data_IF_963020336375
#
_entry.id   IF_963020336375
#
_cell.length_a   1.000
_cell.length_b   1.000
_cell.length_c   1.000
_cell.angle_alpha   90.00
_cell.angle_beta   90.00
_cell.angle_gamma   90.00
#
_symmetry.space_group_name_H-M   'P 1'
#
loop_
_entity.id
_entity.type
_entity.pdbx_description
1 polymer ?
#
# COMPACT_ATOMS: atom_id res chain seq x y z
N UNK A 1 -27.96 -70.55 -74.85
CA UNK A 1 -27.20 -71.08 -74.42
C UNK A 1 -25.99 -71.26 -75.32
N UNK A 2 -24.66 -70.72 -74.95
CA UNK A 2 -23.55 -70.95 -75.28
C UNK A 2 -22.44 -69.97 -76.53
N UNK A 3 -22.24 -69.06 -75.82
CA UNK A 3 -21.27 -68.56 -76.74
C UNK A 3 -20.45 -68.23 -77.87
N UNK A 4 -20.04 -67.28 -78.22
CA UNK A 4 -19.02 -66.33 -78.51
C UNK A 4 -18.33 -65.29 -79.12
N UNK A 5 -17.45 -64.68 -78.97
CA UNK A 5 -16.79 -63.67 -79.70
C UNK A 5 -16.15 -62.74 -78.39
N UNK A 6 -15.07 -61.59 -78.51
CA UNK A 6 -13.85 -62.02 -79.26
C UNK A 6 -13.30 -60.86 -78.61
N UNK A 7 -11.51 -61.09 -78.22
CA UNK A 7 -10.96 -60.10 -78.22
C UNK A 7 -10.50 -58.68 -78.78
N UNK A 8 -10.71 -57.69 -78.98
CA UNK A 8 -10.02 -57.01 -79.57
C UNK A 8 -9.49 -55.68 -78.99
N UNK A 9 -8.07 -55.63 -78.92
CA UNK A 9 -7.38 -54.30 -78.27
C UNK A 9 -7.91 -52.59 -78.59
N UNK A 10 -7.70 -52.01 -77.42
CA UNK A 10 -7.30 -50.36 -77.85
C UNK A 10 -7.32 -49.19 -76.73
N UNK A 11 -5.98 -48.62 -76.73
CA UNK A 11 -5.43 -47.23 -76.09
C UNK A 11 -6.42 -46.70 -75.27
N UNK A 12 -6.69 -45.91 -74.21
CA UNK A 12 -7.16 -45.05 -74.35
C UNK A 12 -6.21 -44.07 -73.28
N UNK A 13 -5.61 -42.82 -73.11
CA UNK A 13 -5.21 -42.06 -72.38
C UNK A 13 -5.74 -41.48 -71.35
N UNK A 14 -4.67 -40.97 -70.34
CA UNK A 14 -4.48 -40.28 -69.41
C UNK A 14 -6.02 -39.89 -68.64
N UNK A 15 -6.17 -39.61 -67.17
CA UNK A 15 -6.12 -39.19 -66.50
C UNK A 15 -6.61 -39.30 -65.11
N UNK A 16 -5.37 -38.65 -64.22
CA UNK A 16 -5.30 -39.23 -62.76
C UNK A 16 -6.32 -37.96 -61.99
N UNK A 17 -7.03 -38.39 -60.98
CA UNK A 17 -7.61 -36.98 -60.55
C UNK A 17 -6.70 -36.55 -59.02
N UNK A 18 -6.88 -35.47 -59.10
CA UNK A 18 -6.26 -34.69 -57.70
C UNK A 18 -6.95 -34.84 -57.42
N UNK A 19 -7.40 -35.75 -56.05
CA UNK A 19 -8.18 -35.31 -54.78
C UNK A 19 -7.60 -36.29 -53.42
N UNK A 20 -6.69 -35.85 -52.94
CA UNK A 20 -6.24 -36.58 -51.94
C UNK A 20 -5.05 -35.52 -50.93
N UNK A 21 -5.85 -34.30 -51.06
CA UNK A 21 -4.75 -33.21 -50.00
C UNK A 21 -5.44 -32.57 -49.30
N UNK A 22 -6.73 -32.55 -48.87
CA UNK A 22 -7.97 -31.91 -48.26
C UNK A 22 -8.34 -32.22 -46.98
N UNK A 23 -8.20 -33.40 -46.73
CA UNK A 23 -8.65 -34.20 -45.51
C UNK A 23 -7.41 -34.35 -44.14
N UNK A 24 -6.63 -33.72 -44.49
CA UNK A 24 -4.93 -33.70 -43.46
C UNK A 24 -5.09 -32.15 -42.35
N UNK A 25 -5.41 -31.20 -43.12
CA UNK A 25 -5.59 -29.86 -42.65
C UNK A 25 -6.86 -29.30 -41.44
N UNK A 26 -8.11 -30.16 -41.33
CA UNK A 26 -8.93 -29.41 -40.35
C UNK A 26 -9.10 -30.94 -39.14
N UNK A 27 -7.73 -31.51 -39.07
CA UNK A 27 -7.50 -32.12 -37.67
C UNK A 27 -6.49 -31.13 -36.76
N UNK A 28 -5.76 -30.37 -37.08
CA UNK A 28 -4.88 -29.54 -36.38
C UNK A 28 -5.22 -28.16 -35.68
N UNK A 29 -6.78 -28.30 -35.59
CA UNK A 29 -7.17 -26.59 -35.17
C UNK A 29 -8.37 -26.98 -33.70
N UNK A 30 -7.93 -28.28 -33.08
CA UNK A 30 -8.75 -28.41 -32.37
C UNK A 30 -8.35 -29.37 -31.43
N UNK A 31 -6.30 -28.91 -30.82
CA UNK A 31 -6.00 -29.34 -29.61
C UNK A 31 -4.90 -28.14 -28.94
N UNK A 32 -5.79 -27.08 -28.91
CA UNK A 32 -5.16 -26.17 -27.82
C UNK A 32 -6.37 -26.70 -26.54
N UNK A 33 -5.63 -27.83 -26.24
CA UNK A 33 -6.12 -28.10 -24.31
C UNK A 33 -6.01 -27.02 -23.52
N UNK A 34 -7.44 -26.13 -23.35
CA UNK A 34 -7.46 -25.41 -22.53
C UNK A 34 -7.36 -26.43 -21.35
N UNK A 35 -6.04 -26.17 -20.32
CA UNK A 35 -6.46 -26.53 -18.92
C UNK A 35 -7.07 -26.17 -18.33
N UNK A 36 -8.51 -26.76 -18.35
CA UNK A 36 -9.88 -25.68 -17.75
C UNK A 36 -9.58 -25.09 -16.22
N UNK A 37 -9.64 -24.18 -16.43
CA UNK A 37 -9.02 -23.47 -15.24
C UNK A 37 -10.03 -23.87 -14.45
N UNK A 38 -9.45 -24.45 -13.10
CA UNK A 38 -9.73 -24.96 -11.96
C UNK A 38 -10.41 -24.21 -11.05
N UNK A 39 -11.68 -24.46 -10.33
CA UNK A 39 -11.88 -23.05 -9.33
C UNK A 39 -12.85 -24.38 -8.58
N UNK A 40 -13.02 -23.68 -7.04
CA UNK A 40 -13.80 -24.55 -5.95
C UNK A 40 -15.21 -23.13 -6.26
N UNK A 41 -16.04 -23.70 -5.20
CA UNK A 41 -17.39 -22.66 -5.14
C UNK A 41 -17.25 -21.44 -4.30
N UNK A 42 -15.94 -21.23 -3.80
CA UNK A 42 -15.34 -19.65 -3.25
C UNK A 42 -14.47 -19.38 -4.04
N UNK A 43 -13.60 -20.05 -5.05
CA UNK A 43 -12.80 -19.21 -6.00
C UNK A 43 -13.66 -18.17 -7.27
N UNK A 44 -12.81 -16.86 -7.63
CA UNK A 44 -13.14 -16.34 -9.03
C UNK A 44 -11.89 -17.32 -10.20
N UNK A 45 -11.95 -17.69 -11.16
CA UNK A 45 -10.96 -17.85 -12.47
C UNK A 45 -11.33 -17.41 -13.38
N UNK A 46 -10.35 -17.12 -14.03
CA UNK A 46 -10.55 -16.56 -15.89
C UNK A 46 -9.49 -16.40 -16.35
N UNK A 47 -9.62 -15.97 -17.70
CA UNK A 47 -8.68 -15.32 -18.63
C UNK A 47 -8.56 -14.41 -19.13
N UNK A 48 -7.46 -13.28 -18.83
CA UNK A 48 -7.00 -12.30 -18.59
C UNK A 48 -7.11 -12.06 -20.32
N UNK A 49 -7.56 -10.85 -21.62
CA UNK A 49 -7.03 -10.90 -22.87
C UNK A 49 -7.06 -9.53 -23.16
N UNK A 50 -5.81 -9.24 -23.68
CA UNK A 50 -5.67 -7.49 -24.35
C UNK A 50 -5.88 -7.78 -26.10
N UNK A 51 -5.31 -6.90 -26.39
CA UNK A 51 -5.70 -6.81 -28.11
C UNK A 51 -4.51 -8.33 -28.70
N UNK A 52 -3.59 -8.18 -28.29
CA UNK A 52 -2.51 -8.84 -28.76
C UNK A 52 -2.86 -10.59 -28.55
N UNK A 53 -3.61 -10.71 -27.68
CA UNK A 53 -3.86 -12.15 -26.89
C UNK A 53 -4.03 -11.84 -25.44
N UNK A 54 -3.75 -13.16 -24.86
CA UNK A 54 -3.69 -13.31 -23.86
C UNK A 54 -2.73 -12.32 -22.81
N UNK A 55 -3.04 -11.66 -21.69
CA UNK A 55 -2.38 -10.60 -21.22
C UNK A 55 -1.99 -11.29 -19.42
N UNK A 56 -0.20 -11.20 -19.59
CA UNK A 56 0.58 -11.55 -18.82
C UNK A 56 1.12 -10.62 -17.74
N UNK A 57 0.93 -10.81 -16.20
CA UNK A 57 1.51 -10.10 -15.46
C UNK A 57 0.61 -8.85 -15.27
N UNK A 58 -0.50 -8.91 -15.25
CA UNK A 58 -1.71 -7.72 -14.74
C UNK A 58 -2.49 -8.40 -13.77
N UNK A 59 -2.75 -7.38 -12.72
CA UNK A 59 -3.46 -7.50 -11.31
C UNK A 59 -4.71 -7.87 -12.28
N UNK A 60 -5.34 -8.95 -11.33
CA UNK A 60 -6.69 -9.12 -11.00
C UNK A 60 -7.45 -8.71 -9.31
N UNK A 61 -8.41 -7.43 -9.82
CA UNK A 61 -8.85 -6.82 -8.53
C UNK A 61 -10.22 -7.36 -8.11
N UNK A 62 -10.48 -7.87 -6.74
CA UNK A 62 -12.02 -8.22 -6.71
C UNK A 62 -12.02 -7.44 -5.25
N UNK A 63 -13.24 -6.15 -5.32
CA UNK A 63 -12.92 -5.65 -4.27
C UNK A 63 -15.00 -5.96 -3.76
N UNK A 64 -15.06 -5.50 -2.54
CA UNK A 64 -16.59 -5.69 -1.92
C UNK A 64 -16.40 -4.68 -0.88
N UNK A 65 -17.88 -4.08 -0.38
CA UNK A 65 -18.12 -3.39 0.49
C UNK A 65 -19.07 -4.27 1.31
N UNK A 66 -19.98 -5.56 1.22
CA UNK A 66 -20.81 -6.13 1.43
C UNK A 66 -20.61 -7.21 2.90
N UNK A 67 -18.85 -6.84 3.20
CA UNK A 67 -18.37 -7.62 3.76
C UNK A 67 -18.91 -6.54 5.41
N UNK A 68 -18.41 -7.02 6.50
CA UNK A 68 -18.63 -5.93 7.83
C UNK A 68 -16.97 -4.65 7.73
N UNK A 69 -15.97 -4.65 7.03
CA UNK A 69 -15.04 -4.07 6.34
C UNK A 69 -14.90 -4.38 5.11
N UNK A 70 -14.51 -3.35 4.43
CA UNK A 70 -14.14 -2.86 2.93
C UNK A 70 -12.69 -3.68 2.56
N UNK A 71 -13.32 -5.12 2.03
CA UNK A 71 -12.27 -6.16 1.67
C UNK A 71 -11.70 -5.90 0.10
N UNK A 72 -10.87 -5.95 -0.18
CA UNK A 72 -9.89 -6.22 -1.52
C UNK A 72 -8.94 -8.09 -1.49
N UNK A 73 -9.39 -8.19 -2.23
CA UNK A 73 -8.30 -9.81 -3.26
C UNK A 73 -8.10 -9.38 -4.15
N UNK A 74 -6.66 -9.57 -4.60
CA UNK A 74 -5.37 -9.09 -5.90
C UNK A 74 -4.66 -9.95 -6.28
N UNK A 75 -4.52 -11.00 -7.08
CA UNK A 75 -4.34 -11.53 -7.45
C UNK A 75 -3.03 -11.28 -9.22
N UNK A 76 -2.04 -12.02 -9.74
CA UNK A 76 -1.59 -11.46 -10.87
C UNK A 76 -1.84 -13.01 -11.87
N UNK A 77 -1.81 -12.22 -12.92
CA UNK A 77 -1.91 -13.31 -14.26
C UNK A 77 -1.04 -14.11 -14.61
N UNK A 78 -0.63 -14.99 -14.95
CA UNK A 78 0.42 -15.83 -15.61
C UNK A 78 0.89 -15.81 -17.05
N UNK A 79 1.60 -16.68 -17.85
CA UNK A 79 2.07 -15.92 -19.26
C UNK A 79 1.04 -16.49 -20.15
N UNK A 80 0.33 -17.18 -19.51
CA UNK A 80 -1.14 -17.41 -21.05
C UNK A 80 -2.61 -16.54 -19.97
N UNK A 81 -2.81 -15.44 -19.27
CA UNK A 81 -3.39 -14.46 -18.71
C UNK A 81 -4.36 -15.46 -17.73
N UNK A 82 -4.16 -16.54 -17.58
CA UNK A 82 -4.98 -17.57 -16.34
C UNK A 82 -4.29 -16.48 -15.17
N UNK A 83 -5.73 -16.61 -14.52
CA UNK A 83 -5.92 -16.20 -12.67
C UNK A 83 -6.59 -16.95 -12.13
N UNK A 84 -6.94 -17.03 -10.80
CA UNK A 84 -7.32 -17.43 -9.67
C UNK A 84 -7.56 -16.57 -9.16
N UNK A 85 -8.50 -16.24 -8.08
CA UNK A 85 -8.77 -15.39 -6.48
C UNK A 85 -9.30 -16.08 -6.21
N UNK A 86 -8.82 -16.71 -4.89
CA UNK A 86 -8.89 -17.87 -4.43
C UNK A 86 -9.54 -17.88 -2.55
N UNK A 87 -10.51 -18.19 -2.52
CA UNK A 87 -10.66 -18.33 -1.06
C UNK A 87 -12.00 -16.95 -0.53
N UNK A 88 -12.71 -16.94 -1.64
CA UNK A 88 -13.52 -15.31 -1.30
C UNK A 88 -14.64 -15.55 -0.35
N UNK A 89 -14.88 -14.88 0.65
CA UNK A 89 -16.31 -14.69 1.07
C UNK A 89 -17.21 -14.91 0.10
N UNK A 90 -18.37 -15.50 1.09
CA UNK A 90 -19.70 -15.11 0.29
C UNK A 90 -20.16 -13.33 0.05
N UNK A 91 -20.08 -12.54 -0.74
CA UNK A 91 -20.11 -11.56 -1.36
C UNK A 91 -20.59 -11.33 -2.30
N UNK A 92 -21.29 -9.90 -2.78
CA UNK A 92 -20.64 -9.61 -4.22
C UNK A 92 -19.25 -8.56 -4.81
N UNK A 93 -18.87 -8.70 -5.37
CA UNK A 93 -17.51 -8.16 -5.84
C UNK A 93 -17.74 -7.51 -6.96
N UNK A 94 -17.20 -6.48 -6.74
CA UNK A 94 -16.74 -5.94 -8.34
C UNK A 94 -15.21 -6.27 -8.54
N UNK A 95 -15.29 -6.74 -9.92
CA UNK A 95 -14.11 -7.29 -10.30
C UNK A 95 -13.37 -6.57 -11.93
N UNK A 96 -11.80 -6.20 -11.74
CA UNK A 96 -11.71 -5.69 -12.65
C UNK A 96 -9.90 -6.17 -13.08
N UNK A 97 -9.56 -5.66 -14.23
CA UNK A 97 -8.02 -5.46 -14.15
C UNK A 97 -7.37 -4.22 -14.38
N UNK A 98 -6.00 -4.34 -13.48
CA UNK A 98 -5.06 -3.62 -13.82
C UNK A 98 -3.74 -3.54 -14.06
N UNK A 99 -2.93 -3.13 -14.99
CA UNK A 99 -1.29 -3.44 -15.20
C UNK A 99 -0.61 -2.30 -15.56
N UNK A 100 0.39 -2.27 -15.60
CA UNK A 100 1.83 -1.38 -16.17
C UNK A 100 1.56 -1.17 -17.33
N UNK A 101 1.25 -0.17 -18.31
CA UNK A 101 1.40 0.07 -19.28
C UNK A 101 -1.02 0.13 -19.61
N UNK A 102 -1.24 0.05 -19.28
CA UNK A 102 -3.13 -0.17 -19.12
C UNK A 102 -3.99 1.10 -18.67
N UNK A 103 -5.19 0.96 -18.74
CA UNK A 103 -5.55 1.68 -17.92
C UNK A 103 -6.77 0.48 -17.21
N UNK A 104 -7.24 0.84 -15.92
CA UNK A 104 -8.33 -0.03 -15.46
C UNK A 104 -9.50 -0.04 -16.32
N UNK A 105 -9.74 -1.83 -16.31
CA UNK A 105 -10.68 -2.38 -17.43
C UNK A 105 -12.31 -1.53 -16.23
N UNK A 106 -13.21 -1.76 -16.98
CA UNK A 106 -14.87 -1.67 -16.76
C UNK A 106 -14.75 -2.46 -15.72
N UNK A 107 -15.44 -2.66 -14.38
CA UNK A 107 -15.42 -3.22 -12.86
C UNK A 107 -16.85 -4.31 -13.92
N UNK A 108 -16.87 -5.81 -13.40
CA UNK A 108 -17.60 -6.60 -13.52
C UNK A 108 -18.29 -7.17 -12.48
N UNK A 109 -19.71 -6.52 -12.14
CA UNK A 109 -19.78 -7.60 -10.71
C UNK A 109 -20.76 -9.13 -10.61
N UNK A 110 -19.58 -9.82 -9.89
CA UNK A 110 -19.73 -11.34 -9.76
C UNK A 110 -19.76 -11.83 -8.67
N UNK A 111 -20.33 -13.06 -8.15
CA UNK A 111 -19.87 -13.19 -6.62
C UNK A 111 -18.95 -14.95 -6.87
N UNK A 112 -18.30 -15.21 -5.87
CA UNK A 112 -17.49 -16.86 -5.82
C UNK A 112 -18.10 -17.63 -6.68
N UNK A 113 -17.67 -18.94 -7.32
CA UNK A 113 -17.59 -20.14 -8.24
C UNK A 113 -18.12 -19.57 -9.23
N UNK A 114 -17.16 -18.77 -10.13
CA UNK A 114 -17.19 -18.79 -11.23
C UNK A 114 -16.23 -18.09 -12.03
N UNK A 115 -16.37 -18.58 -13.38
CA UNK A 115 -15.32 -18.59 -14.28
C UNK A 115 -15.28 -17.37 -14.88
N UNK A 116 -14.97 -16.04 -14.93
CA UNK A 116 -15.08 -14.66 -15.62
C UNK A 116 -13.77 -14.19 -16.28
N UNK A 117 -14.04 -14.45 -17.91
CA UNK A 117 -13.27 -13.89 -18.36
C UNK A 117 -13.17 -12.46 -18.60
N UNK A 118 -12.03 -11.85 -18.39
CA UNK A 118 -11.94 -10.13 -18.38
C UNK A 118 -10.91 -9.93 -19.49
N UNK A 119 -11.05 -8.57 -20.34
CA UNK A 119 -10.28 -8.03 -21.08
C UNK A 119 -9.84 -6.55 -20.31
N UNK A 120 -8.21 -6.49 -20.61
CA UNK A 120 -7.51 -5.60 -20.37
C UNK A 120 -7.40 -4.36 -20.91
N UNK A 121 -7.60 -2.92 -20.93
CA UNK A 121 -7.35 -1.60 -21.81
C UNK A 121 -6.01 -1.19 -21.41
N UNK A 122 -5.87 -1.01 -23.15
CA UNK A 122 -4.75 -0.64 -23.16
C UNK A 122 -4.72 0.81 -23.09
N UNK A 123 -3.50 1.43 -22.38
CA UNK A 123 -3.93 3.19 -21.82
C UNK A 123 -3.49 3.84 -23.35
N UNK A 124 -4.61 4.92 -23.64
CA UNK A 124 -4.63 5.61 -24.52
C UNK A 124 -3.29 6.16 -24.76
N UNK A 125 -2.35 6.82 -23.67
CA UNK A 125 -0.98 7.29 -23.89
C UNK A 125 -0.06 6.96 -22.87
N UNK A 126 1.05 7.42 -23.17
CA UNK A 126 1.71 7.33 -21.54
C UNK A 126 1.79 7.50 -20.54
N UNK A 127 1.54 8.87 -20.53
CA UNK A 127 0.60 9.56 -19.29
C UNK A 127 -0.13 8.81 -18.39
N UNK A 128 -1.39 8.74 -19.29
CA UNK A 128 -2.25 7.63 -18.56
C UNK A 128 -1.79 6.50 -18.02
N UNK A 129 -1.13 5.45 -18.70
CA UNK A 129 -0.32 4.24 -18.15
C UNK A 129 0.26 4.67 -16.63
N UNK A 130 1.02 5.92 -16.64
CA UNK A 130 1.53 6.31 -15.69
C UNK A 130 1.25 7.01 -14.33
N UNK A 131 -0.43 7.06 -14.40
CA UNK A 131 -1.11 7.16 -13.54
C UNK A 131 -1.42 5.92 -12.57
N UNK A 132 -1.08 4.91 -12.92
CA UNK A 132 -0.74 3.23 -11.96
C UNK A 132 0.26 3.02 -11.54
N UNK A 133 1.64 3.59 -12.08
CA UNK A 133 2.70 3.58 -11.41
C UNK A 133 3.11 3.83 -10.09
N UNK A 134 3.84 2.87 -9.29
CA UNK A 134 3.87 3.16 -7.63
C UNK A 134 4.73 4.70 -7.75
N UNK A 135 3.86 5.17 -6.33
CA UNK A 135 4.66 6.21 -5.91
C UNK A 135 6.15 6.26 -6.02
N UNK A 136 7.27 5.27 -5.47
CA UNK A 136 8.55 5.20 -5.41
C UNK A 136 9.09 5.49 -7.09
N UNK A 137 8.70 5.45 -8.46
CA UNK A 137 9.30 5.42 -9.59
C UNK A 137 8.51 6.74 -9.76
N UNK A 138 8.01 7.58 -9.47
CA UNK A 138 7.42 8.71 -9.89
C UNK A 138 8.72 9.79 -8.94
N UNK A 139 8.73 9.45 -7.74
CA UNK A 139 9.89 9.49 -6.57
C UNK A 139 11.04 9.39 -7.47
N UNK A 140 11.70 8.69 -8.36
CA UNK A 140 13.10 8.64 -8.68
C UNK A 140 13.29 9.18 -9.62
N UNK A 141 12.40 10.33 -10.31
CA UNK A 141 12.14 11.61 -11.30
C UNK A 141 13.40 12.78 -10.45
N UNK A 142 13.15 12.58 -8.83
CA UNK A 142 13.86 13.74 -7.84
C UNK A 142 14.86 13.59 -8.57
N UNK A 143 15.88 14.90 -7.85
CA UNK A 143 17.05 15.23 -8.31
C UNK A 143 17.48 15.33 -7.02
N UNK A 144 18.35 14.60 -6.09
CA UNK A 144 18.93 15.43 -5.20
C UNK A 144 19.79 16.28 -5.32
N UNK A 145 20.21 17.18 -4.06
CA UNK A 145 21.77 17.76 -4.28
C UNK A 145 22.67 17.07 -4.38
N UNK A 146 23.87 17.57 -5.28
CA UNK A 146 25.14 16.60 -5.81
C UNK A 146 26.30 16.37 -4.65
N UNK A 147 27.27 15.80 -5.04
CA UNK A 147 27.95 15.34 -3.94
C UNK A 147 28.87 16.63 -2.97
N UNK A 148 29.36 17.12 -4.57
CA UNK A 148 30.09 18.69 -4.04
C UNK A 148 29.34 19.61 -3.35
N UNK A 149 27.91 19.73 -3.02
CA UNK A 149 27.36 20.50 -2.31
C UNK A 149 27.49 20.21 -1.30
N UNK A 150 28.58 19.50 -0.43
CA UNK A 150 28.30 19.02 0.99
C UNK A 150 30.25 19.19 1.20
N UNK A 151 29.85 19.62 2.33
CA UNK A 151 28.80 19.88 3.41
C UNK A 151 28.16 20.92 3.62
N UNK A 152 27.16 21.04 3.97
CA UNK A 152 25.80 22.25 3.90
C UNK A 152 26.40 23.45 4.39
N UNK A 153 26.27 24.64 3.65
CA UNK A 153 26.85 25.77 4.03
C UNK A 153 25.64 26.94 4.45
N UNK A 154 24.89 26.50 4.82
CA UNK A 154 23.49 27.10 5.28
C UNK A 154 22.81 28.29 4.35
N UNK A 155 21.68 29.07 4.99
CA UNK A 155 20.84 29.70 4.05
C UNK A 155 21.97 30.86 3.57
N UNK A 156 22.79 30.97 3.74
CA UNK A 156 24.18 32.24 3.31
C UNK A 156 24.53 31.55 2.28
N UNK A 157 24.88 30.21 1.83
CA UNK A 157 25.67 29.77 0.71
C UNK A 157 24.63 28.97 -0.05
N UNK A 158 24.80 27.55 -0.15
CA UNK A 158 23.95 26.45 -1.00
C UNK A 158 22.54 26.07 -0.44
N UNK A 159 21.83 26.58 0.57
CA UNK A 159 20.82 26.96 1.21
C UNK A 159 20.40 24.96 1.93
N UNK A 160 21.58 24.60 2.17
CA UNK A 160 21.85 23.07 2.86
C UNK A 160 22.31 23.47 4.31
N UNK A 161 21.46 22.38 5.37
CA UNK A 161 22.07 22.36 6.62
C UNK A 161 23.14 22.09 6.80
N UNK A 162 24.07 23.26 7.65
CA UNK A 162 24.92 22.80 8.24
C UNK A 162 25.76 21.31 8.48
N UNK A 163 24.58 21.09 9.46
CA UNK A 163 24.79 19.46 9.84
C UNK A 163 24.83 18.28 9.06
N UNK A 164 23.95 18.54 7.81
CA UNK A 164 24.60 17.66 6.80
C UNK A 164 25.71 17.81 6.17
N UNK A 165 26.61 16.69 6.82
CA UNK A 165 28.35 16.90 6.50
C UNK A 165 28.32 15.65 4.90
N UNK A 166 27.29 15.17 4.15
CA UNK A 166 27.04 14.31 2.80
C UNK A 166 25.87 14.21 2.52
N UNK A 167 26.14 14.04 0.87
CA UNK A 167 25.11 13.71 0.21
C UNK A 167 24.37 12.45 0.75
N UNK A 168 24.66 11.48 1.26
CA UNK A 168 24.40 10.13 2.14
C UNK A 168 23.39 10.08 2.85
N UNK A 169 23.96 11.12 3.90
CA UNK A 169 23.27 11.44 5.15
C UNK A 169 22.04 12.26 5.24
N UNK A 170 21.97 13.28 3.81
CA UNK A 170 21.09 14.16 3.25
C UNK A 170 19.99 12.94 2.61
N UNK A 171 20.43 12.26 1.95
CA UNK A 171 19.34 10.87 1.16
C UNK A 171 18.94 10.06 2.33
N UNK A 172 19.72 9.80 3.38
CA UNK A 172 19.42 9.00 4.11
C UNK A 172 17.73 9.63 5.34
N UNK A 173 18.19 10.83 5.67
CA UNK A 173 17.24 11.73 6.07
C UNK A 173 15.78 11.90 5.18
N UNK A 174 16.04 11.72 3.50
CA UNK A 174 14.62 11.96 2.99
C UNK A 174 14.20 10.83 3.00
N UNK A 175 14.72 9.76 3.10
CA UNK A 175 14.45 8.37 2.87
C UNK A 175 13.93 7.77 4.26
N UNK A 176 14.78 6.83 5.00
CA UNK A 176 14.26 5.68 6.31
C UNK A 176 15.01 6.78 7.53
N UNK A 177 15.24 8.12 7.78
CA UNK A 177 15.22 8.46 8.43
C UNK A 177 14.63 9.78 8.65
N UNK A 178 13.34 10.13 7.75
CA UNK A 178 12.74 11.63 8.21
C UNK A 178 11.44 11.24 6.84
N UNK A 179 11.73 11.78 5.60
CA UNK A 179 10.17 11.73 5.15
C UNK A 179 9.56 10.56 4.39
N UNK A 180 10.41 9.72 3.80
CA UNK A 180 9.37 8.38 3.34
C UNK A 180 9.46 7.44 4.85
N UNK A 181 9.70 7.36 5.62
CA UNK A 181 9.50 7.00 6.94
C UNK A 181 8.00 7.09 7.19
N UNK A 182 7.17 8.17 7.06
CA UNK A 182 6.07 8.66 7.24
C UNK A 182 4.75 8.66 6.14
N UNK A 183 5.55 8.99 4.82
CA UNK A 183 4.89 9.72 3.60
C UNK A 183 5.42 8.93 2.82
N UNK A 184 4.18 8.61 1.65
CA UNK A 184 4.17 7.99 0.79
C UNK A 184 4.32 9.19 -0.51
N UNK A 185 5.68 9.65 -0.55
CA UNK A 185 5.81 10.43 -1.52
C UNK A 185 5.97 9.84 -3.18
N UNK A 186 5.28 10.47 -4.22
CA UNK A 186 5.44 10.25 -5.61
C UNK A 186 4.01 9.93 -6.02
N UNK A 187 2.67 9.40 -4.94
CA UNK A 187 1.70 9.59 -5.10
C UNK A 187 0.79 10.88 -5.65
N UNK A 188 -0.19 11.10 -5.92
CA UNK A 188 -0.76 12.12 -6.78
C UNK A 188 -0.62 13.54 -6.08
N UNK A 189 -0.90 13.16 -4.87
CA UNK A 189 -1.14 14.46 -4.54
C UNK A 189 0.27 15.01 -3.83
N UNK A 190 1.01 14.23 -3.64
CA UNK A 190 2.44 14.83 -3.40
C UNK A 190 3.46 15.21 -5.14
N UNK A 191 3.06 14.74 -5.92
CA UNK A 191 3.75 14.72 -7.47
C UNK A 191 3.28 16.08 -8.25
N UNK A 192 1.93 16.67 -7.65
CA UNK A 192 0.92 17.79 -8.18
C UNK A 192 0.81 18.43 -7.06
N UNK A 193 0.39 19.45 -7.15
CA UNK A 193 0.03 20.07 -6.47
C UNK A 193 -1.71 20.34 -6.52
N UNK A 194 -2.57 19.73 -4.85
CA UNK A 194 -3.83 19.83 -4.94
C UNK A 194 -4.55 21.45 -4.58
N UNK A 195 -5.51 21.43 -5.36
CA UNK A 195 -6.39 22.40 -5.67
C UNK A 195 -6.96 23.05 -4.53
N UNK A 196 -7.16 21.86 -3.45
CA UNK A 196 -7.35 22.23 -1.98
C UNK A 196 -6.15 23.17 -1.24
N UNK A 197 -5.32 22.83 -1.61
CA UNK A 197 -4.24 23.66 -0.61
C UNK A 197 -4.32 25.36 -1.42
N UNK A 198 -4.78 25.84 -2.42
CA UNK A 198 -5.00 27.03 -3.04
C UNK A 198 -4.18 27.25 -3.77
N UNK A 199 -4.07 28.44 -4.38
CA UNK A 199 -3.11 29.22 -5.48
C UNK A 199 -2.22 29.92 -5.16
N UNK A 200 -0.52 29.95 -5.43
CA UNK A 200 0.64 30.25 -5.44
C UNK A 200 1.26 30.95 -6.47
N UNK A 201 2.08 32.14 -5.79
CA UNK A 201 2.99 32.71 -6.75
C UNK A 201 4.17 31.76 -7.13
N UNK A 202 4.21 30.21 -6.50
CA UNK A 202 5.55 29.38 -6.85
C UNK A 202 5.29 28.28 -6.42
N UNK A 203 5.92 27.36 -7.19
CA UNK A 203 5.66 25.78 -6.81
C UNK A 203 6.43 25.65 -5.46
N UNK A 204 7.58 26.83 -4.78
CA UNK A 204 8.15 26.32 -3.71
C UNK A 204 7.00 26.91 -2.45
N UNK A 205 6.62 28.07 -2.58
CA UNK A 205 5.58 28.80 -1.60
C UNK A 205 4.47 27.75 -1.52
N UNK A 206 4.28 26.84 -2.62
CA UNK A 206 3.36 25.84 -2.56
C UNK A 206 3.49 24.79 -1.67
N UNK A 207 4.92 24.42 -1.91
CA UNK A 207 5.50 22.99 -0.94
C UNK A 207 5.56 23.82 0.39
N UNK A 208 5.95 24.64 0.41
CA UNK A 208 6.20 25.24 1.52
C UNK A 208 4.55 25.47 2.58
N UNK A 209 3.85 25.54 2.10
CA UNK A 209 2.30 25.67 2.21
C UNK A 209 1.51 23.90 3.08
N UNK A 210 2.08 23.39 1.40
CA UNK A 210 1.73 21.86 1.62
C UNK A 210 2.34 21.76 3.15
N UNK A 211 3.86 21.56 3.38
CA UNK A 211 4.46 20.99 4.88
C UNK A 211 3.84 21.55 5.96
N UNK A 212 3.27 22.37 6.29
CA UNK A 212 2.50 22.99 7.11
C UNK A 212 1.26 22.41 7.41
N UNK A 213 0.80 22.03 6.66
CA UNK A 213 -0.59 21.32 6.67
C UNK A 213 -1.06 20.43 7.90
N UNK A 214 -1.94 20.59 8.93
CA UNK A 214 -2.51 20.22 9.91
C UNK A 214 -1.87 19.72 11.33
N UNK A 215 -1.64 18.96 11.96
CA UNK A 215 -1.44 18.53 13.75
C UNK A 215 0.51 17.91 13.23
N UNK A 216 0.83 17.57 12.22
CA UNK A 216 2.00 16.80 11.61
C UNK A 216 2.72 18.44 11.27
N UNK A 217 1.87 19.27 10.72
CA UNK A 217 2.93 20.10 10.00
C UNK A 217 4.22 21.04 10.70
N UNK A 218 3.77 21.41 12.08
CA UNK A 218 5.09 21.22 13.03
C UNK A 218 6.27 20.71 12.83
N UNK A 219 6.11 19.45 12.91
CA UNK A 219 6.95 18.48 12.77
C UNK A 219 7.65 18.48 11.50
N UNK A 220 6.94 18.45 10.66
CA UNK A 220 7.15 18.31 8.73
C UNK A 220 8.20 19.28 8.46
N UNK A 221 8.17 20.52 9.47
CA UNK A 221 8.64 22.18 9.34
C UNK A 221 10.15 22.02 10.16
N UNK A 222 10.01 21.23 11.12
CA UNK A 222 11.47 20.95 11.31
C UNK A 222 12.22 20.07 10.83
N UNK A 223 11.78 18.78 10.06
CA UNK A 223 12.15 17.71 9.44
C UNK A 223 12.53 18.63 8.23
N UNK A 224 11.95 18.96 7.69
CA UNK A 224 12.69 19.91 6.13
C UNK A 224 13.38 20.93 6.35
N UNK A 225 13.27 21.94 7.35
CA UNK A 225 14.72 22.57 7.94
C UNK A 225 15.86 21.98 8.11
N UNK A 226 16.08 20.87 9.11
CA UNK A 226 17.01 19.63 9.54
C UNK A 226 17.72 19.64 7.81
N UNK A 227 17.44 19.33 6.66
CA UNK A 227 18.03 18.90 5.66
C UNK A 227 18.61 20.96 5.13
N UNK A 228 18.13 21.54 5.17
CA UNK A 228 17.82 23.15 4.60
C UNK A 228 17.05 23.22 3.71
N UNK A 229 15.96 24.29 4.05
CA UNK A 229 14.74 24.80 4.11
C UNK A 229 14.39 25.15 2.69
N UNK A 230 15.69 25.90 2.07
CA UNK A 230 15.86 26.66 0.66
C UNK A 230 15.83 25.45 -0.56
N UNK A 231 17.21 24.69 0.05
CA UNK A 231 17.86 23.99 -1.17
C UNK A 231 16.30 23.15 -1.20
N UNK A 232 15.68 22.20 -0.39
CA UNK A 232 14.75 21.35 -0.14
C UNK A 232 13.52 21.65 -1.08
N UNK A 233 13.15 22.76 -0.73
CA UNK A 233 11.98 23.94 -1.50
C UNK A 233 12.31 23.79 -2.97
N UNK A 234 13.34 23.91 -3.30
CA UNK A 234 13.67 24.00 -4.64
C UNK A 234 13.82 22.92 -5.03
N UNK A 235 14.26 22.25 -4.54
CA UNK A 235 14.66 20.58 -5.36
C UNK A 235 12.69 19.86 -5.71
N UNK A 236 11.88 20.11 -4.48
CA UNK A 236 10.88 19.39 -4.78
C UNK A 236 9.83 20.50 -5.36
N UNK A 237 10.10 21.38 -6.03
CA UNK A 237 9.54 22.61 -6.93
C UNK A 237 9.65 21.96 -8.59
N UNK A 238 11.30 22.06 -8.23
CA UNK A 238 11.86 21.39 -10.06
C UNK A 238 10.98 19.96 -10.36
N UNK A 239 11.17 19.37 -9.14
CA UNK A 239 10.47 18.06 -9.59
C UNK A 239 8.89 17.80 -9.65
N UNK A 240 8.21 18.56 -9.20
CA UNK A 240 6.88 19.08 -9.05
C UNK A 240 6.79 19.28 -10.79
N UNK A 241 7.76 20.54 -10.87
CA UNK A 241 7.52 21.27 -12.45
C UNK A 241 7.63 20.78 -13.54
N UNK A 242 8.93 19.43 -13.46
CA UNK A 242 9.02 18.45 -14.61
C UNK A 242 8.13 17.48 -14.62
N UNK A 243 7.44 17.16 -13.47
CA UNK A 243 6.32 16.37 -13.84
C UNK A 243 4.83 16.56 -14.90
N UNK A 244 4.75 17.99 -14.02
CA UNK A 244 3.70 18.73 -14.42
C UNK A 244 4.01 19.28 -16.37
N UNK A 245 5.18 19.40 -16.59
CA UNK A 245 5.38 19.80 -18.06
C UNK A 245 5.25 19.37 -19.00
N UNK A 246 5.27 17.91 -18.62
CA UNK A 246 6.00 16.44 -19.48
C UNK A 246 6.12 15.22 -18.95
N UNK A 247 7.49 15.14 -17.69
CA UNK A 247 7.92 13.61 -17.12
C UNK A 247 7.57 12.75 -16.67
N UNK A 248 7.65 11.79 -17.28
CA UNK A 248 7.34 10.71 -16.89
C UNK A 248 8.55 9.87 -16.48
N UNK A 249 7.68 8.87 -15.25
CA UNK A 249 8.72 8.08 -14.75
C UNK A 249 9.21 6.70 -15.78
N UNK A 250 10.34 5.94 -15.72
CA UNK A 250 10.40 4.56 -16.18
C UNK A 250 9.11 3.64 -16.66
N UNK A 251 9.11 3.18 -17.15
CA UNK A 251 7.84 1.90 -17.08
C UNK A 251 8.59 0.97 -16.48
N UNK A 252 7.36 0.53 -15.37
CA UNK A 252 7.78 -0.43 -14.25
C UNK A 252 7.66 -1.70 -14.64
N UNK A 253 8.72 -2.47 -14.52
CA UNK A 253 8.33 -3.81 -15.03
C UNK A 253 6.84 -4.47 -14.67
N UNK A 254 6.08 -5.30 -15.12
CA UNK A 254 5.37 -6.37 -15.00
C UNK A 254 5.58 -7.75 -13.90
N UNK A 255 5.08 -7.70 -13.10
CA UNK A 255 5.30 -9.06 -12.18
C UNK A 255 5.52 -10.22 -13.03
N UNK A 256 6.97 -11.27 -13.27
CA UNK A 256 7.21 -12.36 -13.52
C UNK A 256 7.23 -13.58 -12.68
N UNK A 257 7.34 -14.65 -13.67
CA UNK A 257 7.86 -16.01 -12.85
C UNK A 257 6.93 -16.40 -11.38
N UNK A 258 7.81 -16.41 -10.41
CA UNK A 258 7.24 -16.69 -9.15
C UNK A 258 6.54 -15.15 -8.58
N UNK A 259 6.96 -13.71 -8.80
CA UNK A 259 6.39 -12.52 -8.21
C UNK A 259 4.60 -12.91 -8.61
N UNK A 260 4.05 -13.40 -9.78
CA UNK A 260 2.97 -13.43 -10.37
C UNK A 260 2.53 -14.42 -8.85
N UNK A 261 2.40 -15.83 -8.64
CA UNK A 261 2.57 -16.15 -7.31
C UNK A 261 1.46 -15.41 -5.99
N UNK A 262 1.66 -14.14 -6.15
CA UNK A 262 1.16 -13.42 -4.66
C UNK A 262 0.14 -13.16 -4.69
N UNK A 263 -0.87 -13.16 -3.76
CA UNK A 263 -1.86 -13.27 -3.37
C UNK A 263 -2.37 -12.35 -2.16
N UNK A 264 -2.59 -10.61 -2.73
CA UNK A 264 -3.04 -9.60 -1.69
C UNK A 264 -4.34 -9.65 -1.44
N UNK A 265 -4.47 -9.50 0.23
CA UNK A 265 -5.78 -9.50 0.76
C UNK A 265 -5.24 -8.11 1.62
N UNK A 266 -6.78 -6.72 1.59
CA UNK A 266 -6.81 -5.98 1.92
C UNK A 266 -7.84 -5.53 3.18
N UNK A 267 -8.10 -5.32 4.15
CA UNK A 267 -9.37 -4.62 5.10
C UNK A 267 -9.00 -3.06 5.49
N UNK A 268 -9.96 -2.31 5.20
CA UNK A 268 -10.18 -1.12 6.17
C UNK A 268 -10.32 -1.28 7.25
N UNK A 269 -9.67 -1.22 8.30
CA UNK A 269 -10.18 -1.87 10.00
C UNK A 269 -9.78 -0.44 10.92
N UNK A 270 -9.99 0.72 10.13
CA UNK A 270 -9.96 1.82 11.11
C UNK A 270 -10.55 3.34 10.68
N UNK A 271 -10.61 4.37 11.57
CA UNK A 271 -11.75 5.31 11.19
C UNK A 271 -10.44 6.20 10.55
N UNK A 272 -12.04 6.90 9.23
CA UNK A 272 -11.15 7.71 8.19
C UNK A 272 -10.11 8.82 8.87
N UNK A 273 -10.15 9.34 10.43
CA UNK A 273 -9.31 9.95 11.15
C UNK A 273 -8.43 9.64 11.82
N UNK A 274 -8.04 8.19 11.71
CA UNK A 274 -7.28 7.42 12.68
C UNK A 274 -5.71 7.39 11.48
N UNK A 275 -4.80 7.36 12.77
CA UNK A 275 -3.51 7.26 12.12
C UNK A 275 -3.15 5.72 12.42
N UNK A 276 -3.22 4.55 11.92
CA UNK A 276 -2.78 3.67 12.14
C UNK A 276 -1.22 3.50 11.79
N UNK A 277 -0.29 3.60 13.26
CA UNK A 277 1.15 3.61 12.69
C UNK A 277 2.04 2.36 12.80
N UNK A 278 1.08 1.43 14.11
CA UNK A 278 2.16 -0.02 14.01
C UNK A 278 0.63 -0.78 14.13
N UNK A 279 1.40 -2.32 13.99
CA UNK A 279 0.35 -3.50 14.31
C UNK A 279 1.38 -4.58 15.14
N UNK A 280 0.52 -5.25 15.60
CA UNK A 280 0.71 -7.21 15.84
C UNK A 280 0.07 -7.36 15.58
N UNK A 281 0.36 -8.87 15.10
CA UNK A 281 -0.15 -10.17 14.39
C UNK A 281 0.31 -11.26 15.06
N UNK A 282 1.06 -11.33 16.09
CA UNK A 282 1.48 -12.62 17.02
C UNK A 282 2.81 -11.91 17.89
N UNK A 283 3.27 -12.55 18.36
CA UNK A 283 4.46 -13.01 19.14
C UNK A 283 5.88 -12.87 18.34
N UNK A 284 6.89 -12.51 18.46
CA UNK A 284 7.88 -12.20 17.33
C UNK A 284 8.45 -13.24 18.16
N UNK A 285 8.54 -13.24 19.45
CA UNK A 285 9.50 -15.12 19.62
C UNK A 285 8.57 -16.01 19.66
N UNK A 286 7.56 -16.54 19.27
CA UNK A 286 7.25 -17.60 19.25
C UNK A 286 5.54 -17.37 17.79
N UNK A 287 5.85 -17.37 16.65
CA UNK A 287 4.81 -16.99 15.80
C UNK A 287 3.14 -17.55 15.48
N UNK A 288 3.23 -18.58 16.31
CA UNK A 288 2.06 -19.52 16.53
C UNK A 288 1.39 -19.14 17.28
N UNK A 289 1.83 -18.65 18.06
CA UNK A 289 0.55 -18.16 19.20
C UNK A 289 -0.83 -17.53 19.14
N UNK A 290 -0.82 -16.69 17.85
CA UNK A 290 -1.55 -15.84 17.49
C UNK A 290 -1.77 -16.21 16.03
N UNK A 291 -2.43 -17.62 15.76
CA UNK A 291 -2.43 -18.13 14.39
C UNK A 291 -3.97 -17.86 13.77
N UNK A 292 -4.19 -17.20 12.61
CA UNK A 292 -5.07 -17.07 12.13
C UNK A 292 -6.11 -16.31 13.32
N UNK A 293 -5.11 -15.70 14.26
CA UNK A 293 -5.91 -14.54 15.18
C UNK A 293 -5.76 -13.03 14.75
N UNK A 294 -6.32 -12.54 15.37
CA UNK A 294 -6.60 -11.12 15.55
C UNK A 294 -5.41 -10.48 15.63
N UNK A 295 -5.40 -9.22 14.66
CA UNK A 295 -4.34 -7.94 14.64
C UNK A 295 -4.78 -6.84 15.16
N UNK A 296 -3.84 -6.42 15.96
CA UNK A 296 -4.05 -5.62 16.96
C UNK A 296 -3.33 -4.26 16.34
N UNK A 297 -3.87 -3.11 16.34
CA UNK A 297 -2.60 -1.65 15.61
C UNK A 297 -2.54 -0.77 16.81
N UNK A 298 -2.01 -0.19 16.77
CA UNK A 298 -1.73 1.26 17.09
C UNK A 298 -2.10 2.80 16.94
N UNK A 299 -3.19 3.61 17.42
CA UNK A 299 -3.74 4.74 16.34
C UNK A 299 -2.80 5.87 16.70
N UNK A 300 -1.15 6.09 17.00
CA UNK A 300 -0.03 7.18 17.14
C UNK A 300 -0.74 8.64 17.16
N UNK A 301 -0.99 9.51 18.24
CA UNK A 301 -1.80 10.60 18.54
C UNK A 301 -2.85 10.68 17.92
N UNK A 302 -3.56 9.88 17.26
CA UNK A 302 -4.80 10.01 16.46
C UNK A 302 -6.13 9.67 17.01
N UNK A 303 -6.09 8.89 18.27
CA UNK A 303 -7.30 8.10 18.80
C UNK A 303 -7.07 6.94 19.65
N UNK A 304 -7.71 7.51 20.80
CA UNK A 304 -7.21 6.38 22.20
C UNK A 304 -8.09 5.07 21.95
N UNK A 305 -8.13 4.19 20.76
CA UNK A 305 -8.85 2.70 20.70
C UNK A 305 -7.46 1.97 20.29
N UNK A 306 -7.66 0.64 20.67
CA UNK A 306 -6.90 -0.42 19.60
C UNK A 306 -8.15 -0.97 18.62
N UNK A 307 -7.45 -0.69 17.33
CA UNK A 307 -8.25 -1.17 16.36
C UNK A 307 -7.90 -2.72 16.24
N UNK A 308 -8.75 -3.50 15.95
CA UNK A 308 -8.99 -4.94 15.40
C UNK A 308 -9.23 -5.70 14.09
N UNK A 309 -8.53 -6.24 13.88
CA UNK A 309 -8.84 -6.90 12.60
C UNK A 309 -8.89 -8.26 12.64
N UNK A 310 -9.91 -9.17 12.36
CA UNK A 310 -10.49 -10.78 12.22
C UNK A 310 -10.09 -10.75 10.86
N UNK A 311 -8.93 -11.15 10.09
CA UNK A 311 -8.87 -11.73 9.00
C UNK A 311 -9.34 -12.93 8.30
N UNK A 312 -9.65 -13.72 9.08
CA UNK A 312 -10.90 -14.82 9.14
C UNK A 312 -12.11 -14.44 9.04
N UNK A 313 -12.80 -13.51 9.90
CA UNK A 313 -14.02 -13.22 10.05
C UNK A 313 -14.46 -12.30 8.76
N UNK A 314 -13.43 -11.34 8.63
CA UNK A 314 -13.25 -10.29 7.73
C UNK A 314 -14.12 -9.09 8.59
N UNK A 315 -13.88 -9.25 9.64
CA UNK A 315 -14.25 -7.98 10.48
C UNK A 315 -13.40 -7.03 11.52
N UNK A 316 -13.80 -6.06 11.64
CA UNK A 316 -13.05 -4.87 12.32
C UNK A 316 -13.88 -4.35 13.71
N UNK A 317 -12.81 -4.42 15.00
CA UNK A 317 -13.54 -3.87 15.43
C UNK A 317 -12.63 -3.17 17.12
N UNK A 318 -12.93 -2.46 17.76
CA UNK A 318 -11.80 -1.68 18.37
C UNK A 318 -12.30 -1.73 19.95
N UNK A 319 -11.28 -1.46 20.36
CA UNK A 319 -11.09 -1.09 22.20
C UNK A 319 -10.47 -0.01 22.60
N UNK A 320 -11.60 0.52 23.75
CA UNK A 320 -10.79 2.11 24.18
C UNK A 320 -9.54 2.12 25.11
N UNK A 321 -8.92 2.93 24.97
CA UNK A 321 -7.40 2.81 25.92
C UNK A 321 -7.89 3.70 26.78
N UNK A 322 -7.82 3.43 28.29
CA UNK A 322 -8.17 4.10 28.77
C UNK A 322 -6.97 4.88 29.68
N UNK A 323 -6.83 6.07 29.90
CA UNK A 323 -6.03 7.08 30.56
C UNK A 323 -6.48 6.62 32.41
N UNK A 324 -4.91 6.34 33.06
CA UNK A 324 -5.51 6.28 34.72
C UNK A 324 -5.75 7.97 35.09
N UNK A 325 -5.40 8.85 34.78
CA UNK A 325 -5.71 10.38 34.60
C UNK A 325 -6.34 11.26 33.85
N UNK A 326 -7.47 11.63 34.07
CA UNK A 326 -8.27 12.65 33.32
C UNK A 326 -7.62 14.26 32.61
N UNK A 327 -6.42 14.10 33.18
CA UNK A 327 -6.18 15.65 33.14
C UNK A 327 -4.71 15.41 31.99
N UNK A 328 -5.06 13.93 31.65
CA UNK A 328 -3.61 13.51 30.42
C UNK A 328 -4.10 14.69 29.45
N UNK A 329 -2.93 15.18 28.49
CA UNK A 329 -3.38 16.30 27.83
C UNK A 329 -3.18 15.33 26.35
N UNK A 330 -4.07 15.86 24.93
CA UNK A 330 -4.09 15.12 24.46
C UNK A 330 -2.38 15.78 23.40
N UNK A 331 -1.91 14.27 23.29
CA UNK A 331 -0.39 14.08 22.48
C UNK A 331 -0.67 15.05 21.77
N UNK A 332 -1.20 15.18 20.16
CA UNK A 332 -1.03 16.28 18.98
C UNK A 332 -1.96 17.73 19.60
N UNK A 333 -0.34 18.26 19.02
CA UNK A 333 -0.27 20.08 19.07
C UNK A 333 -1.41 20.25 18.11
N UNK A 334 -2.47 21.68 18.38
CA UNK A 334 -3.22 21.97 17.23
C UNK A 334 -2.64 22.34 15.56
N UNK A 335 -3.23 21.92 14.95
CA UNK A 335 -2.79 22.56 13.41
C UNK A 335 -2.15 23.48 12.95
N UNK A 336 -1.09 23.36 12.75
CA UNK A 336 0.10 24.64 11.89
C UNK A 336 -0.57 25.04 10.85
N UNK A 337 -2.00 24.92 9.94
CA UNK A 337 -2.48 25.14 8.92
C UNK A 337 -3.33 24.75 8.49
N UNK A 338 -4.60 25.20 7.55
CA UNK A 338 -5.25 24.40 7.58
C UNK A 338 -5.40 22.71 6.88
N UNK A 339 -5.85 22.13 7.36
CA UNK A 339 -5.66 20.89 6.11
C UNK A 339 -6.40 21.22 5.15
N UNK A 340 -5.97 20.26 3.76
CA UNK A 340 -6.85 20.09 2.74
C UNK A 340 -7.94 19.56 2.57
N UNK A 341 -8.17 18.41 3.48
CA UNK A 341 -9.11 17.54 3.91
C UNK A 341 -10.11 17.98 5.08
N UNK A 342 -9.68 18.04 5.72
CA UNK A 342 -10.70 18.73 7.53
C UNK A 342 -10.42 20.37 7.74
N UNK A 343 -9.82 21.07 6.83
CA UNK A 343 -9.88 21.99 7.35
C UNK A 343 -9.15 22.79 8.52
N UNK A 344 -10.01 23.51 9.36
CA UNK A 344 -9.15 24.07 10.65
C UNK A 344 -9.38 22.71 11.84
N UNK A 345 -10.40 21.87 11.41
CA UNK A 345 -10.67 20.72 12.64
C UNK A 345 -9.18 20.36 13.22
N UNK A 346 -8.85 19.85 14.40
CA UNK A 346 -7.99 18.79 15.50
C UNK A 346 -8.45 17.70 15.33
N UNK A 347 -8.17 16.89 14.12
CA UNK A 347 -8.91 15.96 14.21
C UNK A 347 -7.99 14.30 14.97
N UNK A 348 -6.49 14.89 15.60
CA UNK A 348 -5.80 13.92 15.98
C UNK A 348 -6.07 14.04 17.76
N UNK A 349 -6.99 13.18 18.39
CA UNK A 349 -7.43 13.58 19.98
C UNK A 349 -6.72 12.56 20.67
N UNK A 350 -6.31 11.89 20.50
CA UNK A 350 -5.30 10.96 21.52
C UNK A 350 -4.64 11.44 22.52
N UNK A 351 -5.42 11.15 23.80
CA UNK A 351 -4.41 11.37 25.58
C UNK A 351 -3.46 10.11 25.16
N UNK A 352 -3.89 8.45 25.07
CA UNK A 352 -3.11 7.90 25.51
C UNK A 352 -1.96 7.46 24.85
N UNK A 353 -1.96 8.25 23.48
CA UNK A 353 -0.87 8.34 22.55
C UNK A 353 -0.11 7.20 22.49
N UNK A 354 -1.01 5.53 22.01
CA UNK A 354 -0.35 4.27 21.82
C UNK A 354 0.05 4.10 21.05
N UNK A 355 1.56 3.15 21.02
CA UNK A 355 2.57 2.62 20.23
C UNK A 355 3.35 1.73 20.36
N UNK A 356 4.10 1.10 19.47
CA UNK A 356 4.28 -0.24 19.81
C UNK A 356 3.48 -1.27 20.63
N UNK A 357 2.84 -2.10 19.65
CA UNK A 357 1.39 -3.12 20.12
C UNK A 357 3.02 -4.27 19.89
N UNK A 358 2.77 -5.14 21.12
CA UNK A 358 3.23 -6.30 21.18
C UNK A 358 2.47 -7.54 21.24
N UNK A 359 2.38 -8.79 21.29
CA UNK A 359 1.72 -9.65 22.11
C UNK A 359 3.21 -10.38 22.37
N UNK A 360 2.21 -10.89 23.74
CA UNK A 360 3.49 -12.18 24.75
C UNK A 360 2.93 -13.49 24.61
N UNK A 361 4.02 -14.45 24.96
CA UNK A 361 3.68 -15.91 24.63
C UNK A 361 2.00 -16.58 25.33
N UNK A 362 0.99 -15.66 25.82
CA UNK A 362 0.08 -15.65 26.30
C UNK A 362 -1.07 -15.07 25.00
N UNK A 363 -0.87 -14.57 24.46
CA UNK A 363 -1.49 -13.81 23.27
C UNK A 363 -2.24 -12.10 24.14
N UNK A 364 -1.22 -12.24 25.54
CA UNK A 364 -1.40 -10.50 26.10
C UNK A 364 -1.30 -9.36 24.70
N UNK A 365 -2.35 -8.38 24.81
CA UNK A 365 -1.29 -7.30 23.70
C UNK A 365 -0.95 -6.18 25.00
N UNK A 366 0.73 -5.74 24.49
CA UNK A 366 1.14 -4.39 25.24
C UNK A 366 1.55 -3.87 24.80
N UNK A 367 1.02 -2.36 25.37
CA UNK A 367 1.25 -1.41 24.54
C UNK A 367 2.30 -0.07 25.08
N UNK A 368 2.68 0.80 24.40
CA UNK A 368 3.10 1.73 25.43
C UNK A 368 2.13 2.58 24.90
N UNK A 369 1.67 3.76 26.24
CA UNK A 369 0.55 4.81 26.29
C UNK A 369 0.71 5.02 27.34
N UNK A 370 0.20 6.54 27.40
CA UNK A 370 -0.10 7.69 28.29
C UNK A 370 -0.82 7.02 29.32
N UNK A 371 -0.33 7.23 30.18
CA UNK A 371 -1.86 6.66 31.35
C UNK A 371 -1.99 8.26 32.23
N UNK A 372 -0.98 9.03 32.24
CA UNK A 372 -1.63 10.20 33.57
C UNK A 372 -0.61 11.56 32.45
N UNK A 373 -0.28 12.94 33.24
CA UNK A 373 0.70 13.70 32.69
C UNK A 373 2.17 13.46 33.35
N UNK A 374 2.63 14.16 32.36
CA UNK A 374 4.13 13.79 32.30
C UNK A 374 4.77 13.66 33.35
N UNK A 375 4.63 14.77 34.55
CA UNK A 375 5.22 14.76 35.84
C UNK A 375 5.50 13.27 36.77
N UNK A 376 6.55 12.83 37.01
CA UNK A 376 6.60 11.54 37.25
C UNK A 376 6.20 11.61 39.34
N UNK A 377 5.86 10.75 39.64
CA UNK A 377 5.62 10.61 41.42
C UNK A 377 6.95 10.70 41.84
N UNK A 378 7.01 11.06 42.96
CA UNK A 378 8.52 11.57 43.79
C UNK A 378 9.22 10.64 44.49
N UNK A 379 8.52 9.04 44.66
CA UNK A 379 9.29 7.96 43.97
C UNK A 379 10.27 7.55 43.24
N UNK A 380 9.80 7.93 41.98
CA UNK A 380 10.62 8.12 41.37
C UNK A 380 11.98 8.83 40.26
N UNK A 381 11.70 10.22 41.19
CA UNK A 381 12.43 11.16 41.74
C UNK A 381 13.60 11.32 42.43
N UNK A 382 14.84 11.90 41.70
CA UNK A 382 15.54 12.17 42.21
C UNK A 382 15.54 12.36 44.11
N UNK A 383 16.42 12.15 44.92
CA UNK A 383 15.91 11.82 46.11
C UNK A 383 15.22 10.77 47.04
N UNK A 384 14.81 10.23 46.45
CA UNK A 384 13.81 8.56 46.58
C UNK A 384 15.25 8.06 47.33
N UNK A 385 14.25 6.88 47.82
CA UNK A 385 15.15 5.67 48.62
C UNK A 385 14.91 4.67 47.62
N UNK A 386 14.32 4.72 46.73
CA UNK A 386 14.00 3.47 45.55
C UNK A 386 15.25 2.87 44.82
N UNK A 387 15.32 1.97 44.64
CA UNK A 387 16.63 1.69 44.15
C UNK A 387 17.07 2.19 42.60
N UNK A 388 15.72 2.07 41.77
CA UNK A 388 16.13 2.43 40.11
C UNK A 388 16.17 4.21 40.34
N UNK A 389 15.49 4.65 41.23
CA UNK A 389 15.54 6.32 41.15
C UNK A 389 16.62 6.40 42.19
N UNK A 390 17.22 5.61 42.44
CA UNK A 390 19.53 6.23 43.01
C UNK A 390 19.87 5.87 41.73
N UNK A 391 19.38 4.91 41.00
CA UNK A 391 20.71 4.40 39.33
C UNK A 391 19.99 5.47 38.63
N UNK A 392 18.93 6.12 38.15
CA UNK A 392 18.53 6.24 37.12
C UNK A 392 16.97 7.48 37.63
N UNK A 393 16.88 8.42 38.45
CA UNK A 393 15.91 9.56 38.63
C UNK A 393 15.36 9.73 37.12
N UNK A 394 13.87 9.47 37.48
CA UNK A 394 13.15 10.15 36.11
C UNK A 394 12.39 11.39 36.68
N UNK A 395 12.41 12.42 35.90
CA UNK A 395 11.06 13.41 36.04
C UNK A 395 9.90 13.72 36.01
N UNK A 396 10.20 13.05 34.71
CA UNK A 396 8.80 13.03 34.07
C UNK A 396 8.84 11.83 32.75
N UNK A 397 7.53 10.98 32.56
CA UNK A 397 7.53 10.14 31.38
C UNK A 397 6.63 10.74 30.67
N UNK A 398 7.26 9.99 29.08
CA UNK A 398 5.57 10.63 27.89
C UNK A 398 4.95 9.44 27.35
N UNK A 399 5.52 8.46 27.72
CA UNK A 399 4.78 7.14 27.62
C UNK A 399 4.67 6.27 28.85
N UNK A 400 3.87 5.32 29.32
CA UNK A 400 3.84 4.05 30.42
C UNK A 400 3.84 2.97 29.61
N UNK A 401 3.59 1.82 30.16
CA UNK A 401 3.06 0.48 29.43
C UNK A 401 1.66 -0.23 30.04
N UNK A 402 0.55 -0.14 29.17
CA UNK A 402 -0.75 -0.97 29.34
C UNK A 402 -0.60 -2.22 28.64
N UNK A 403 -1.53 -3.08 29.46
CA UNK A 403 -1.56 -4.55 29.02
C UNK A 403 -3.13 -4.45 28.73
N UNK A 404 -3.63 -5.09 27.36
CA UNK A 404 -5.06 -5.37 27.14
C UNK A 404 -4.93 -7.21 27.18
N UNK A 405 -6.00 -8.10 28.00
CA UNK A 405 -6.11 -9.04 27.86
C UNK A 405 -7.00 -9.63 27.12
N UNK A 406 -7.19 -10.12 25.74
CA UNK A 406 -8.02 -9.72 25.15
C UNK A 406 -8.66 -11.74 25.46
N UNK A 407 -8.60 -12.27 26.56
CA UNK A 407 -9.25 -13.24 27.65
C UNK A 407 -9.85 -12.66 28.33
N UNK A 408 -9.68 -11.80 28.39
CA UNK A 408 -10.82 -11.20 30.11
C UNK A 408 -11.46 -9.91 29.71
N UNK A 409 -10.88 -9.29 28.57
CA UNK A 409 -11.51 -7.95 27.95
C UNK A 409 -10.95 -6.59 28.92
N UNK A 410 -9.70 -7.31 29.61
CA UNK A 410 -9.31 -5.74 30.74
C UNK A 410 -7.83 -5.00 30.42
N UNK A 411 -8.26 -4.21 30.90
CA UNK A 411 -6.89 -3.00 30.41
C UNK A 411 -6.14 -2.87 31.73
N UNK A 412 -4.69 -3.36 32.07
CA UNK A 412 -4.35 -3.43 33.37
C UNK A 412 -3.44 -1.54 32.71
N UNK A 413 -2.86 -0.93 33.37
CA UNK A 413 -2.06 0.34 32.94
C UNK A 413 -0.93 0.43 34.24
N UNK A 414 0.06 0.49 33.99
CA UNK A 414 1.23 0.26 34.30
C UNK A 414 2.19 1.74 34.80
#
# INVERSE_FOLDING_TARGET
>A
MRTKRARYTGLLKAATPVFLTLWLAAMSACQLTDDAIQIDDDDLGGVVTGEEGPEAGVWVIAETTDLPTKFVKIVVTDDQGHYVVPDLPAANYDVWVRGYGLVDSPKVQTAPGHILNLTAVEAPNPRAAAQYYPAGYWLSLIQVPDQDEFPGTGPQGNGISPNMKSQAQWIRSLKSGGCMACHQLGNKATREVPVELGEFDSLEAAWDRRIQSGQAGGNMVRGLNGLGRQRALTMFADWTERITAGELPPVPPRPQGLERNIVITQWDWADPKAYLHDEASTDKRNPTVNANGPIYGALEASADYVPILDPVGHTASQVTIPVRDPDTPVAARPPLLPSPYWGEEAIWTSQANAHNPMLDHKGRVWLTSTVRPSENPDFCKEGSEHPSAKAFPLDSARRHVSMYDPKTEQFTLI
#
